data_IF_494624943443
#
_entry.id   IF_494624943443
#
_cell.length_a   1.000
_cell.length_b   1.000
_cell.length_c   1.000
_cell.angle_alpha   90.00
_cell.angle_beta   90.00
_cell.angle_gamma   90.00
#
_symmetry.space_group_name_H-M   'P 1'
#
loop_
_entity.id
_entity.type
_entity.pdbx_description
1 polymer ?
#
# COMPACT_ATOMS: atom_id res chain seq x y z
N UNK A 1 -41.31 -12.55 -7.57
CA UNK A 1 -40.36 -12.88 -7.35
C UNK A 1 -39.37 -12.00 -7.30
N UNK A 2 -38.99 -10.70 -6.18
CA UNK A 2 -38.02 -9.84 -6.43
C UNK A 2 -36.79 -10.55 -6.29
N UNK A 3 -35.86 -10.50 -7.01
CA UNK A 3 -34.40 -10.78 -7.16
C UNK A 3 -33.95 -9.78 -6.27
N UNK A 4 -33.66 -9.99 -5.31
CA UNK A 4 -32.27 -9.06 -4.18
C UNK A 4 -31.27 -8.76 -4.88
N UNK A 5 -30.60 -7.27 -4.80
CA UNK A 5 -29.78 -6.93 -5.62
C UNK A 5 -28.92 -8.01 -5.01
N UNK A 6 -27.87 -8.77 -5.87
CA UNK A 6 -26.94 -9.67 -5.09
C UNK A 6 -25.96 -8.36 -4.50
N UNK A 7 -25.56 -8.94 -2.93
CA UNK A 7 -24.46 -8.09 -2.31
C UNK A 7 -23.67 -8.05 -2.89
N UNK A 8 -22.86 -7.18 -3.33
CA UNK A 8 -21.69 -6.49 -4.01
C UNK A 8 -20.38 -6.87 -3.00
N UNK A 9 -19.74 -7.83 -3.62
CA UNK A 9 -18.84 -8.72 -2.93
C UNK A 9 -17.94 -6.88 -2.00
N UNK A 10 -17.92 -6.70 -0.95
CA UNK A 10 -17.49 -5.43 -0.48
C UNK A 10 -16.17 -6.18 0.63
N UNK A 11 -15.35 -5.24 0.68
CA UNK A 11 -14.39 -5.87 1.51
C UNK A 11 -14.31 -5.73 3.31
N UNK A 12 -15.65 -4.77 3.71
CA UNK A 12 -16.07 -5.33 5.12
C UNK A 12 -14.96 -4.18 5.74
N UNK A 13 -15.34 -4.61 6.99
CA UNK A 13 -14.85 -3.17 7.95
C UNK A 13 -13.16 -3.39 8.57
N UNK A 14 -12.84 -2.10 8.35
CA UNK A 14 -11.08 -1.78 8.71
C UNK A 14 -10.82 -2.74 10.16
N UNK A 15 -10.01 -3.51 10.07
CA UNK A 15 -9.20 -4.85 11.08
C UNK A 15 -8.13 -3.66 11.85
N UNK A 16 -8.60 -2.85 12.73
CA UNK A 16 -8.16 -2.04 13.84
C UNK A 16 -7.32 -2.11 14.17
N UNK A 17 -7.14 -3.71 14.83
CA UNK A 17 -5.98 -4.34 15.65
C UNK A 17 -5.13 -4.78 14.99
N UNK A 18 -5.23 -5.25 13.67
CA UNK A 18 -3.86 -5.36 12.22
C UNK A 18 -3.48 -4.35 11.80
N UNK A 19 -4.28 -2.70 12.00
CA UNK A 19 -3.55 -1.64 11.45
C UNK A 19 -2.89 -1.56 12.35
N UNK A 20 -3.00 -1.62 14.14
CA UNK A 20 -2.21 -1.27 15.39
C UNK A 20 -0.61 -2.36 14.84
N UNK A 21 -0.75 -3.56 14.89
CA UNK A 21 0.47 -4.31 14.99
C UNK A 21 1.51 -3.54 13.34
N UNK A 22 0.54 -3.25 12.04
CA UNK A 22 1.05 -2.83 10.89
C UNK A 22 2.06 -1.70 11.47
N UNK A 23 1.56 -0.47 12.04
CA UNK A 23 2.07 0.30 12.68
C UNK A 23 3.20 -0.15 13.62
N UNK A 24 3.13 -0.33 14.59
CA UNK A 24 4.63 -0.79 15.43
C UNK A 24 5.41 -1.76 14.64
N UNK A 25 4.95 -2.48 13.27
CA UNK A 25 5.73 -2.82 12.88
C UNK A 25 7.09 -2.26 11.48
N UNK A 26 6.21 -1.11 11.21
CA UNK A 26 6.83 -0.17 10.71
C UNK A 26 7.91 0.59 11.08
N UNK A 27 6.83 1.28 12.78
CA UNK A 27 8.19 1.70 13.50
C UNK A 27 9.40 1.51 13.69
N UNK A 28 9.52 -0.01 13.56
CA UNK A 28 10.90 -0.43 13.99
C UNK A 28 11.28 -0.46 13.10
N UNK A 29 11.33 0.38 11.66
CA UNK A 29 12.06 -0.26 10.77
C UNK A 29 12.86 1.52 10.80
N UNK A 30 14.32 1.50 9.89
CA UNK A 30 15.01 2.75 9.76
C UNK A 30 14.38 3.57 8.31
N UNK A 31 13.61 2.74 7.33
CA UNK A 31 13.47 3.34 6.68
C UNK A 31 12.24 4.38 6.57
N UNK A 32 11.73 4.54 7.59
CA UNK A 32 10.11 5.77 7.91
C UNK A 32 10.91 6.57 8.74
N UNK A 33 11.41 7.82 8.56
CA UNK A 33 10.67 9.21 9.24
C UNK A 33 9.72 9.44 10.20
N UNK A 34 8.29 8.93 9.61
CA UNK A 34 7.39 9.06 10.68
C UNK A 34 6.17 7.98 10.01
N UNK A 35 5.42 7.40 10.91
CA UNK A 35 4.35 6.06 11.13
C UNK A 35 3.26 6.46 11.67
N UNK A 36 1.80 6.95 10.99
CA UNK A 36 0.97 7.26 11.67
C UNK A 36 -0.30 6.57 11.73
N UNK A 37 -1.26 6.49 12.17
CA UNK A 37 -2.45 6.20 11.76
C UNK A 37 -3.58 7.65 11.65
N UNK A 38 -4.03 7.14 10.30
CA UNK A 38 -4.96 8.01 9.94
C UNK A 38 -6.47 7.80 9.44
N UNK A 39 -7.38 8.87 9.45
CA UNK A 39 -7.37 10.00 10.47
C UNK A 39 -6.90 9.63 11.65
N UNK A 40 -6.54 10.61 12.40
CA UNK A 40 -6.28 10.19 14.17
C UNK A 40 -7.76 10.36 14.84
N UNK A 41 -8.75 10.20 14.31
CA UNK A 41 -10.00 10.18 15.30
C UNK A 41 -10.24 8.76 14.81
N UNK A 42 -10.38 8.15 13.74
CA UNK A 42 -11.21 7.16 13.31
C UNK A 42 -9.78 7.00 12.50
N UNK A 43 -8.83 5.87 12.46
CA UNK A 43 -8.15 5.13 11.76
C UNK A 43 -8.31 4.59 10.84
N UNK A 44 -8.33 4.18 9.53
CA UNK A 44 -8.64 3.17 8.66
C UNK A 44 -7.45 3.35 8.01
N UNK A 45 -6.17 3.77 7.91
CA UNK A 45 -4.92 3.60 7.16
C UNK A 45 -3.93 3.50 7.94
N UNK A 46 -2.61 3.16 8.24
CA UNK A 46 -1.43 3.50 8.09
C UNK A 46 -0.51 4.26 7.34
N UNK A 47 0.17 5.43 7.35
CA UNK A 47 0.92 6.15 6.88
C UNK A 47 1.87 6.37 7.06
N UNK A 48 3.07 5.89 6.52
CA UNK A 48 4.60 5.95 6.70
C UNK A 48 4.96 6.45 5.51
N UNK A 49 5.81 7.62 6.07
CA UNK A 49 6.38 8.66 5.44
C UNK A 49 7.77 8.07 5.34
N UNK A 50 8.29 7.54 4.15
CA UNK A 50 10.13 7.13 3.85
C UNK A 50 11.12 8.58 4.96
N UNK A 51 12.33 8.28 5.14
CA UNK A 51 13.15 9.12 5.77
C UNK A 51 13.82 9.38 4.03
N UNK A 52 13.77 10.73 3.50
CA UNK A 52 14.10 11.17 2.24
C UNK A 52 15.40 11.25 2.55
N UNK A 53 16.33 10.44 3.20
CA UNK A 53 17.50 10.38 2.69
C UNK A 53 18.20 9.49 2.29
N UNK A 54 17.14 8.02 2.24
CA UNK A 54 17.03 7.18 1.10
C UNK A 54 17.05 7.37 -0.22
N UNK A 55 16.43 8.78 -0.63
CA UNK A 55 16.45 9.21 -1.76
C UNK A 55 17.34 9.99 -2.63
N UNK A 56 17.39 10.27 -3.92
CA UNK A 56 17.99 11.23 -4.61
C UNK A 56 17.45 12.43 -4.01
N UNK A 57 17.95 13.38 -4.44
CA UNK A 57 18.01 14.58 -4.49
C UNK A 57 16.67 15.09 -5.69
N UNK A 58 15.86 15.80 -5.53
CA UNK A 58 14.68 16.01 -5.89
C UNK A 58 12.89 15.32 -5.48
N UNK A 59 13.40 14.15 -4.42
CA UNK A 59 11.97 13.56 -4.00
C UNK A 59 12.10 14.61 -3.05
N UNK A 60 10.67 14.84 -3.16
CA UNK A 60 9.57 15.74 -2.16
C UNK A 60 9.26 14.89 -1.03
N UNK A 61 8.90 14.08 -1.26
CA UNK A 61 8.12 13.00 -0.32
C UNK A 61 8.13 11.71 -1.35
N UNK A 62 8.05 10.52 0.11
CA UNK A 62 7.90 9.02 -0.44
C UNK A 62 6.99 8.44 0.58
N UNK A 63 6.35 8.07 0.56
CA UNK A 63 5.46 7.16 1.16
C UNK A 63 4.43 6.13 1.28
N UNK A 64 4.10 5.41 2.16
CA UNK A 64 3.16 4.04 1.76
C UNK A 64 1.86 4.17 2.62
N UNK A 65 0.96 4.14 2.18
CA UNK A 65 -0.41 3.85 2.62
C UNK A 65 -1.07 2.90 2.78
N UNK A 66 -1.11 1.74 3.93
CA UNK A 66 -1.53 0.69 3.60
C UNK A 66 -3.21 0.66 4.84
N UNK A 67 -4.29 -0.02 4.24
CA UNK A 67 -5.43 -0.20 4.59
C UNK A 67 -5.35 -1.94 4.79
N UNK A 68 -6.07 -2.47 5.39
CA UNK A 68 -6.38 -3.53 5.93
C UNK A 68 -7.87 -3.87 6.64
N UNK A 69 -8.60 -5.12 6.31
CA UNK A 69 -9.95 -5.02 6.44
C UNK A 69 -10.15 -7.03 7.15
N UNK A 70 -11.04 -6.96 7.70
CA UNK A 70 -10.99 -7.88 8.82
C UNK A 70 -11.39 -9.26 7.84
N UNK A 71 -12.12 -9.16 6.33
CA UNK A 71 -12.03 -10.18 5.38
C UNK A 71 -10.75 -10.38 4.85
N UNK A 72 -9.68 -9.85 5.44
CA UNK A 72 -8.45 -9.83 4.87
C UNK A 72 -8.25 -9.62 3.32
N UNK A 73 -9.03 -8.40 2.86
CA UNK A 73 -8.81 -7.35 2.19
C UNK A 73 -7.65 -6.48 2.46
N UNK A 74 -7.01 -5.97 1.42
CA UNK A 74 -6.34 -4.85 2.01
C UNK A 74 -5.52 -3.72 0.56
N UNK A 75 -5.32 -2.79 0.66
CA UNK A 75 -4.97 -1.77 -0.48
C UNK A 75 -3.52 -1.60 0.45
N UNK A 76 -2.07 -1.37 -0.24
CA UNK A 76 -1.08 -1.21 -0.27
C UNK A 76 -0.62 0.25 -1.53
N UNK A 77 -0.49 1.51 -1.07
CA UNK A 77 -0.19 2.17 -2.31
C UNK A 77 1.12 3.19 -1.66
N UNK A 78 1.96 3.00 -2.29
CA UNK A 78 3.20 3.65 -2.63
C UNK A 78 3.06 4.40 -3.55
N UNK A 79 3.66 6.38 -3.41
CA UNK A 79 3.72 7.30 -4.23
C UNK A 79 5.10 8.17 -3.93
N UNK A 80 5.60 8.33 -4.32
CA UNK A 80 6.65 9.54 -4.73
C UNK A 80 5.90 10.70 -5.14
N UNK A 81 7.06 12.26 -4.52
CA UNK A 81 5.95 13.62 -5.35
C UNK A 81 7.82 13.87 -5.51
N UNK A 82 7.85 13.71 -6.65
CA UNK A 82 9.12 14.80 -7.34
C UNK A 82 8.57 16.53 -7.40
N UNK A 83 10.04 17.40 -7.00
CA UNK A 83 9.68 18.33 -7.10
C UNK A 83 9.56 18.94 -8.36
N UNK A 84 10.14 17.89 -9.64
CA UNK A 84 9.14 18.46 -11.22
C UNK A 84 7.51 18.84 -11.26
N UNK A 85 6.96 18.07 -10.16
CA UNK A 85 6.06 18.04 -10.22
C UNK A 85 5.14 16.39 -10.18
N UNK A 86 6.04 15.67 -11.00
CA UNK A 86 5.75 13.93 -11.63
C UNK A 86 5.76 13.16 -10.41
N UNK A 87 4.70 12.34 -10.24
CA UNK A 87 4.74 11.65 -9.39
C UNK A 87 5.19 10.21 -10.41
N UNK A 88 5.67 9.08 -8.93
CA UNK A 88 5.70 7.79 -9.24
C UNK A 88 4.79 6.98 -8.65
N UNK A 89 3.95 6.22 -8.64
CA UNK A 89 2.85 5.49 -7.88
C UNK A 89 2.95 3.92 -7.78
N UNK A 90 2.53 2.71 -7.25
CA UNK A 90 2.16 1.67 -7.56
C UNK A 90 1.21 1.27 -6.54
N UNK A 91 0.78 0.34 -6.78
CA UNK A 91 -0.18 -0.26 -5.57
C UNK A 91 -0.41 -1.91 -5.38
N UNK A 92 -0.61 -2.82 -4.16
CA UNK A 92 -0.65 -4.18 -4.33
C UNK A 92 -2.30 -4.26 -3.35
N UNK A 93 -3.00 -4.68 -4.15
CA UNK A 93 -4.28 -5.04 -4.06
C UNK A 93 -5.00 -6.59 -4.00
N UNK A 94 -5.60 -6.96 -2.83
CA UNK A 94 -6.30 -7.59 -2.54
C UNK A 94 -8.06 -7.18 -1.88
N UNK A 95 -9.35 -7.11 -3.04
CA UNK A 95 -10.27 -6.92 -2.42
C UNK A 95 -11.19 -6.95 -4.28
N UNK A 96 -12.42 -7.76 -4.05
CA UNK A 96 -13.29 -7.83 -4.74
C UNK A 96 -13.34 -6.92 -6.00
N UNK A 97 -13.24 -6.86 -7.56
CA UNK A 97 -13.68 -5.49 -8.56
C UNK A 97 -13.91 -6.42 -9.67
N UNK A 98 -14.43 -5.81 -10.37
CA UNK A 98 -15.20 -6.16 -11.75
C UNK A 98 -13.83 -6.46 -12.94
N UNK A 99 -12.59 -5.60 -12.85
CA UNK A 99 -12.26 -5.58 -13.77
C UNK A 99 -10.49 -6.46 -13.64
N UNK A 100 -10.14 -7.02 -12.79
CA UNK A 100 -9.27 -7.95 -12.50
C UNK A 100 -10.07 -9.32 -11.44
N UNK A 101 -9.06 -10.05 -11.44
CA UNK A 101 -8.90 -10.90 -10.37
C UNK A 101 -9.24 -10.36 -8.76
N UNK A 102 -9.04 -10.98 -7.34
CA UNK A 102 -9.16 -10.35 -6.53
C UNK A 102 -7.96 -9.83 -6.03
N UNK A 103 -6.98 -10.62 -6.12
CA UNK A 103 -5.42 -9.73 -6.18
C UNK A 103 -4.75 -9.47 -7.05
N UNK A 104 -4.71 -8.17 -7.07
CA UNK A 104 -3.75 -7.29 -8.49
C UNK A 104 -2.66 -6.59 -7.93
N UNK A 105 -2.06 -6.11 -8.71
CA UNK A 105 -0.80 -5.31 -8.35
C UNK A 105 -0.94 -4.37 -9.72
N UNK A 106 -0.85 -2.77 -9.17
CA UNK A 106 -1.03 -1.56 -10.02
C UNK A 106 0.91 -0.85 -10.26
N UNK A 107 1.29 -1.46 -11.41
CA UNK A 107 2.43 -1.47 -11.64
C UNK A 107 2.74 0.16 -11.87
N UNK A 108 4.11 0.70 -11.42
CA UNK A 108 4.35 2.03 -11.83
C UNK A 108 4.45 2.00 -13.35
N UNK A 109 4.75 3.71 -13.59
CA UNK A 109 4.36 4.40 -12.70
C UNK A 109 3.11 5.44 -12.06
N UNK A 110 2.05 5.22 -12.82
CA UNK A 110 1.11 5.94 -12.88
C UNK A 110 -0.35 4.80 -11.53
N UNK A 111 0.13 3.99 -11.04
CA UNK A 111 -1.15 2.39 -10.99
C UNK A 111 -2.17 2.50 -11.61
N UNK A 112 -2.02 2.60 -12.85
CA UNK A 112 -3.43 2.85 -13.68
C UNK A 112 -4.14 1.44 -13.49
N UNK A 113 -5.42 1.58 -13.99
CA UNK A 113 -6.45 0.78 -13.62
C UNK A 113 -6.68 0.02 -14.90
N UNK A 114 -6.99 -0.75 -15.69
CA UNK A 114 -7.10 -1.83 -14.51
C UNK A 114 -5.47 -2.32 -14.23
N UNK A 115 -5.64 -3.56 -13.04
CA UNK A 115 -4.23 -4.10 -12.50
C UNK A 115 -3.34 -5.21 -13.80
N UNK A 116 -2.60 -5.47 -13.20
CA UNK A 116 -2.04 -7.10 -12.80
C UNK A 116 -2.48 -8.20 -12.07
N UNK A 117 -3.12 -8.84 -12.84
CA UNK A 117 -3.37 -9.99 -11.76
C UNK A 117 -2.08 -10.72 -11.09
N UNK A 118 -2.10 -10.64 -10.14
CA UNK A 118 -0.94 -11.30 -9.55
C UNK A 118 -1.41 -11.62 -7.80
N UNK A 119 -0.99 -13.38 -7.25
CA UNK A 119 -1.36 -13.16 -6.09
C UNK A 119 -0.27 -12.89 -4.98
N UNK A 120 -0.79 -12.62 -3.74
CA UNK A 120 -0.46 -12.02 -2.58
C UNK A 120 -0.17 -13.31 -1.75
N UNK A 121 0.64 -13.49 -0.51
CA UNK A 121 1.39 -14.25 0.67
C UNK A 121 -0.29 -13.94 1.48
N UNK A 122 -0.77 -14.86 2.09
CA UNK A 122 -1.82 -15.23 3.25
C UNK A 122 -1.67 -14.27 4.12
N UNK A 123 -0.10 -14.30 4.78
CA UNK A 123 0.13 -13.51 5.51
C UNK A 123 0.58 -12.30 5.75
N UNK A 124 0.17 -11.16 6.47
CA UNK A 124 0.05 -10.38 6.38
C UNK A 124 1.81 -9.32 6.64
N UNK A 125 2.30 -10.04 7.50
CA UNK A 125 4.17 -10.43 7.69
C UNK A 125 4.41 -10.37 6.27
N UNK A 126 4.34 -11.08 5.57
CA UNK A 126 4.92 -11.36 4.49
C UNK A 126 4.47 -10.83 3.20
N UNK A 127 2.91 -10.75 3.05
CA UNK A 127 3.09 -9.40 2.57
C UNK A 127 3.63 -8.12 2.29
N UNK A 128 3.48 -8.00 3.67
CA UNK A 128 4.44 -6.35 3.58
C UNK A 128 5.70 -6.78 3.55
N UNK A 129 6.64 -7.91 3.91
CA UNK A 129 8.08 -8.24 3.40
C UNK A 129 7.79 -8.20 1.73
N UNK A 130 7.23 -8.91 1.05
CA UNK A 130 7.24 -8.81 -0.27
C UNK A 130 7.12 -6.98 -0.98
N UNK A 131 6.35 -6.10 -0.02
CA UNK A 131 6.09 -5.07 -0.63
C UNK A 131 7.65 -4.16 -0.34
N UNK A 132 7.93 -4.64 0.68
CA UNK A 132 9.34 -3.25 1.31
C UNK A 132 10.03 -4.07 0.58
N UNK A 133 10.60 -5.02 0.25
CA UNK A 133 11.74 -5.81 -0.56
C UNK A 133 11.36 -5.10 -1.81
N UNK A 134 10.30 -4.61 -3.05
CA UNK A 134 10.36 -4.67 -4.29
C UNK A 134 10.61 -2.92 -3.87
N UNK A 135 10.43 -2.09 -2.93
CA UNK A 135 10.40 -0.94 -2.59
C UNK A 135 12.09 -0.60 -2.60
N UNK A 136 12.84 -1.56 -1.83
CA UNK A 136 14.08 -1.30 -1.58
C UNK A 136 15.06 -1.80 -2.49
N UNK A 137 14.45 -2.81 -3.81
CA UNK A 137 14.79 -2.58 -5.07
C UNK A 137 14.84 -1.45 -5.49
N UNK A 138 13.63 -0.71 -5.87
CA UNK A 138 13.53 0.58 -6.61
C UNK A 138 14.11 1.38 -6.27
N UNK A 139 14.58 1.77 -4.82
CA UNK A 139 15.40 2.61 -3.72
C UNK A 139 16.68 2.21 -4.18
N UNK A 140 17.14 1.14 -4.09
CA UNK A 140 18.62 0.84 -4.57
C UNK A 140 19.04 0.80 -5.29
N UNK A 141 17.77 1.29 -7.09
CA UNK A 141 18.32 1.47 -8.16
C UNK A 141 18.50 2.91 -8.41
N UNK A 142 18.37 3.91 -7.18
CA UNK A 142 18.49 5.15 -7.43
C UNK A 142 19.98 5.23 -7.14
N UNK A 143 20.94 4.34 -6.81
CA UNK A 143 21.97 4.32 -6.68
C UNK A 143 23.37 3.47 -7.23
N UNK A 144 22.93 2.89 -8.02
CA UNK A 144 23.33 1.94 -8.63
C UNK A 144 23.81 2.10 -9.99
N UNK A 145 23.79 2.95 -10.21
CA UNK A 145 24.12 4.19 -11.65
C UNK A 145 25.88 4.47 -11.58
#
# INVERSE_FOLDING_TARGET
MSEDPADTPSRGPIDTELLDRIATRLRGSTRFERVERQPGYAPNAVVADYDLGYFPGGVDRAYLRIRWFETDDFSIHYAEQYHSGDSWECRWDRHPNDHNSREHVHPPPDAATPGIDETHPDAWQDVLATVLNRLDERIDAFWIE
#
